data_IF_580789622413
#
_entry.id   IF_580789622413
#
_cell.length_a   1.000
_cell.length_b   1.000
_cell.length_c   1.000
_cell.angle_alpha   90.00
_cell.angle_beta   90.00
_cell.angle_gamma   90.00
#
_symmetry.space_group_name_H-M   'P 1'
#
loop_
_entity.id
_entity.type
_entity.pdbx_description
1 polymer ?
#
# COMPACT_ATOMS: atom_id res chain seq x y z
N UNK A 1 13.23 13.25 -28.88
CA UNK A 1 12.47 12.49 -28.38
C UNK A 1 11.11 13.05 -28.42
N UNK A 2 10.48 11.53 -28.34
CA UNK A 2 8.82 11.93 -27.74
C UNK A 2 8.57 12.21 -26.62
N UNK A 3 8.23 13.62 -26.49
CA UNK A 3 7.62 13.66 -25.20
C UNK A 3 6.50 12.69 -24.66
N UNK A 4 7.11 12.03 -24.13
CA UNK A 4 5.97 11.26 -22.97
C UNK A 4 4.86 12.51 -22.16
N UNK A 5 3.41 11.85 -22.86
CA UNK A 5 2.34 12.71 -22.08
C UNK A 5 2.29 12.62 -20.93
N UNK A 6 2.54 13.93 -20.11
CA UNK A 6 2.40 13.61 -18.78
C UNK A 6 1.26 13.40 -18.57
N UNK A 7 0.71 13.14 -17.56
CA UNK A 7 -1.00 13.16 -16.98
C UNK A 7 -1.11 14.06 -15.43
N UNK A 8 -1.92 14.88 -15.76
CA UNK A 8 -2.22 15.78 -14.52
C UNK A 8 -3.10 15.01 -13.44
N UNK A 9 -3.30 14.63 -12.24
CA UNK A 9 -4.46 14.65 -11.27
C UNK A 9 -4.65 16.14 -10.48
N UNK A 10 -5.37 15.99 -10.01
CA UNK A 10 -5.46 17.12 -9.10
C UNK A 10 -6.16 16.28 -7.61
N UNK A 11 -6.38 16.39 -6.43
CA UNK A 11 -6.26 16.31 -5.09
C UNK A 11 -6.37 16.65 -4.43
N UNK A 12 -7.45 16.55 -2.90
CA UNK A 12 -7.00 17.20 -1.43
C UNK A 12 -6.65 16.55 -0.62
N UNK A 13 -6.73 15.20 -0.88
CA UNK A 13 -5.63 14.33 -0.07
C UNK A 13 -4.94 13.25 -0.43
N UNK A 14 -4.03 12.91 -0.33
CA UNK A 14 -3.54 11.14 -0.85
C UNK A 14 -3.53 10.03 0.00
N UNK A 15 -3.84 9.27 -0.26
CA UNK A 15 -3.67 8.13 0.54
C UNK A 15 -3.09 7.09 0.35
N UNK A 16 -1.72 6.39 1.12
CA UNK A 16 -0.41 6.06 0.39
C UNK A 16 -0.93 4.56 1.17
N UNK A 17 -0.81 3.47 0.64
CA UNK A 17 -0.59 1.94 0.70
C UNK A 17 1.72 2.11 1.43
N UNK A 18 1.81 1.06 1.75
CA UNK A 18 3.25 0.93 2.63
C UNK A 18 4.06 0.32 1.33
N UNK A 19 3.70 -1.45 1.46
CA UNK A 19 4.60 -2.53 1.08
C UNK A 19 4.33 -2.56 -0.72
N UNK A 20 5.40 -2.63 -1.24
CA UNK A 20 5.64 -2.44 -3.05
C UNK A 20 5.07 -0.82 -3.47
N UNK A 21 4.68 0.05 -2.63
CA UNK A 21 4.70 1.63 -2.54
C UNK A 21 5.43 2.87 -2.76
N UNK A 22 5.80 2.32 -1.28
CA UNK A 22 6.74 3.22 -0.33
C UNK A 22 8.16 2.56 0.00
N UNK A 23 7.56 1.14 0.18
CA UNK A 23 8.79 0.63 0.60
C UNK A 23 8.54 -0.91 0.20
N UNK A 24 9.66 -1.49 -0.23
CA UNK A 24 9.88 -2.50 -0.93
C UNK A 24 10.08 -3.91 0.14
N UNK A 25 9.59 -4.34 0.20
CA UNK A 25 9.31 -5.41 1.17
C UNK A 25 9.43 -7.15 0.79
N UNK A 26 9.04 -7.04 -0.80
CA UNK A 26 9.33 -8.63 -1.53
C UNK A 26 10.04 -9.37 -0.80
N UNK A 27 11.15 -9.42 -0.58
CA UNK A 27 12.04 -10.35 -0.03
C UNK A 27 11.55 -10.80 1.12
N UNK A 28 11.06 -9.90 2.08
CA UNK A 28 10.91 -10.61 3.83
C UNK A 28 9.43 -11.19 3.19
N UNK A 29 8.97 -10.96 2.43
CA UNK A 29 7.67 -11.26 2.44
C UNK A 29 7.40 -12.62 1.71
N UNK A 30 8.29 -12.87 0.64
CA UNK A 30 8.29 -13.97 -0.19
C UNK A 30 9.06 -15.24 0.56
N UNK A 31 9.68 -14.61 1.75
CA UNK A 31 10.77 -15.56 2.53
C UNK A 31 10.02 -16.07 3.58
N UNK A 32 8.85 -14.82 4.18
CA UNK A 32 7.94 -15.77 5.03
C UNK A 32 6.72 -16.47 4.68
N UNK A 33 6.04 -16.39 3.14
CA UNK A 33 5.13 -16.86 3.05
C UNK A 33 5.62 -17.90 2.16
N UNK A 34 6.63 -18.30 1.39
CA UNK A 34 6.74 -19.22 1.24
C UNK A 34 7.72 -20.62 2.29
N UNK A 35 7.76 -20.04 3.22
CA UNK A 35 8.02 -20.84 4.46
C UNK A 35 6.60 -21.28 4.93
N UNK A 36 5.75 -20.39 5.13
CA UNK A 36 4.20 -21.09 5.53
C UNK A 36 3.62 -21.75 4.01
N UNK A 37 3.88 -21.62 3.01
CA UNK A 37 3.51 -22.41 2.03
C UNK A 37 3.03 -23.66 1.85
N UNK A 38 5.03 -24.09 2.23
CA UNK A 38 6.09 -25.24 2.18
C UNK A 38 5.06 -26.25 3.86
N UNK A 39 4.53 -25.17 4.80
CA UNK A 39 3.98 -25.88 5.68
C UNK A 39 2.75 -26.69 5.96
N UNK A 40 2.04 -26.03 4.59
CA UNK A 40 0.54 -26.35 4.20
C UNK A 40 0.32 -27.43 2.91
N UNK A 41 1.17 -27.68 2.10
CA UNK A 41 2.37 -27.97 1.04
C UNK A 41 1.42 -27.57 -0.35
N UNK A 42 1.49 -26.44 -0.14
CA UNK A 42 1.13 -25.52 -1.21
C UNK A 42 2.27 -24.74 -2.31
N UNK A 43 1.56 -24.68 -3.45
CA UNK A 43 2.59 -23.74 -4.05
C UNK A 43 3.33 -22.74 -3.98
N UNK A 44 4.04 -22.14 -3.28
CA UNK A 44 4.68 -21.03 -3.19
C UNK A 44 5.04 -20.13 -4.34
N UNK A 45 4.46 -19.88 -5.74
CA UNK A 45 4.43 -19.23 -6.68
C UNK A 45 2.71 -19.19 -7.03
N UNK A 46 1.89 -19.69 -6.65
CA UNK A 46 0.54 -19.22 -6.72
C UNK A 46 -0.11 -18.72 -5.31
N UNK A 47 0.86 -19.05 -4.13
CA UNK A 47 0.60 -18.38 -2.88
C UNK A 47 0.78 -16.73 -3.76
N UNK A 48 2.01 -16.60 -3.87
CA UNK A 48 2.74 -15.19 -3.96
C UNK A 48 1.88 -14.42 -5.40
N UNK A 49 1.13 -14.90 -6.20
CA UNK A 49 0.06 -14.11 -6.79
C UNK A 49 -1.31 -13.79 -5.82
N UNK A 50 -1.13 -14.62 -4.43
CA UNK A 50 -2.55 -13.61 -3.80
C UNK A 50 -2.47 -13.23 -2.81
N UNK A 51 -1.03 -12.95 -2.40
CA UNK A 51 -0.82 -12.59 -0.94
C UNK A 51 -0.42 -11.14 -0.77
N UNK A 52 0.09 -10.21 -2.17
CA UNK A 52 0.14 -8.72 -2.09
C UNK A 52 -1.69 -8.38 -2.02
N UNK A 53 -0.87 -7.18 -0.87
CA UNK A 53 -1.93 -5.75 -0.31
C UNK A 53 -3.20 -6.65 0.43
N UNK A 54 -3.12 -7.62 0.80
CA UNK A 54 -4.09 -8.32 1.92
C UNK A 54 -3.63 -8.27 3.12
N UNK A 55 -4.23 -8.15 4.18
CA UNK A 55 -4.07 -8.97 5.51
C UNK A 55 -3.63 -10.21 5.64
N UNK A 56 -2.97 -10.80 6.05
CA UNK A 56 -1.97 -12.32 5.46
C UNK A 56 -3.63 -13.33 6.59
N UNK A 57 -3.89 -12.98 7.25
CA UNK A 57 -5.47 -14.32 7.75
C UNK A 57 -6.49 -13.88 6.07
N UNK A 58 -6.37 -12.68 5.96
CA UNK A 58 -7.48 -12.72 4.52
C UNK A 58 -6.62 -13.57 3.41
N UNK A 59 -5.67 -13.37 3.09
CA UNK A 59 -5.00 -14.28 2.08
C UNK A 59 -4.88 -15.28 2.45
N UNK A 60 -5.01 -16.23 3.73
CA UNK A 60 -5.19 -17.73 3.85
C UNK A 60 -6.50 -18.60 3.87
N UNK A 61 -7.61 -17.38 3.65
CA UNK A 61 -8.65 -17.71 4.29
C UNK A 61 -9.01 -18.11 2.11
N UNK A 62 -8.71 -17.20 1.16
CA UNK A 62 -8.72 -17.63 -0.06
C UNK A 62 -8.00 -18.70 -0.26
N UNK A 63 -6.66 -19.33 0.11
CA UNK A 63 -5.67 -20.23 0.22
C UNK A 63 -6.16 -21.17 0.38
N UNK A 64 -6.83 -21.32 1.59
CA UNK A 64 -7.49 -22.46 2.56
C UNK A 64 -8.90 -22.14 2.65
N UNK A 65 -9.81 -22.15 1.89
CA UNK A 65 -11.27 -22.04 2.18
C UNK A 65 -11.86 -22.74 3.34
N UNK A 66 -11.62 -23.94 3.04
CA UNK A 66 -12.79 -24.99 4.15
C UNK A 66 -11.69 -24.56 5.92
N UNK A 67 -10.36 -23.85 6.20
CA UNK A 67 -9.69 -23.69 7.25
C UNK A 67 -9.94 -22.47 8.26
N UNK A 68 -10.41 -23.22 9.50
CA UNK A 68 -11.15 -22.29 10.32
C UNK A 68 -10.74 -20.83 10.27
N UNK A 69 -11.23 -19.99 10.92
CA UNK A 69 -10.56 -18.47 10.64
C UNK A 69 -9.29 -18.41 11.91
N UNK A 70 -10.20 -19.12 13.24
CA UNK A 70 -8.69 -18.60 14.11
C UNK A 70 -7.71 -19.32 14.04
N UNK A 71 -7.17 -19.98 13.38
CA UNK A 71 -6.14 -20.90 13.14
C UNK A 71 -5.53 -19.93 11.86
N UNK A 72 -5.84 -18.94 11.10
CA UNK A 72 -5.77 -18.30 10.60
C UNK A 72 -5.16 -16.92 10.87
N UNK A 73 -5.86 -16.36 11.81
CA UNK A 73 -5.44 -15.59 12.83
C UNK A 73 -4.43 -15.83 13.47
N UNK A 74 -4.26 -17.14 13.78
CA UNK A 74 -3.00 -17.67 14.92
C UNK A 74 -1.67 -17.71 14.11
N UNK A 75 -1.74 -18.33 12.91
CA UNK A 75 -0.62 -18.04 11.43
C UNK A 75 -0.10 -16.70 10.95
N UNK A 76 -1.49 -15.39 10.74
CA UNK A 76 -1.27 -14.24 10.54
C UNK A 76 -0.44 -13.89 11.60
N UNK A 77 -0.43 -13.98 13.25
CA UNK A 77 -0.19 -13.28 14.18
C UNK A 77 2.07 -13.87 14.48
N UNK A 78 1.77 -14.89 13.86
CA UNK A 78 3.41 -15.70 13.89
C UNK A 78 4.25 -14.71 12.95
N UNK A 79 3.48 -14.68 11.29
CA UNK A 79 4.14 -14.39 10.48
C UNK A 79 4.58 -12.22 10.37
N UNK A 80 3.45 -11.94 11.16
CA UNK A 80 3.74 -10.85 11.49
C UNK A 80 5.24 -10.77 12.38
N UNK A 81 5.13 -11.21 13.73
CA UNK A 81 6.31 -11.04 14.57
C UNK A 81 7.39 -11.88 13.72
N UNK A 82 7.63 -13.17 12.67
CA UNK A 82 8.78 -13.03 11.97
C UNK A 82 8.67 -11.72 11.07
N UNK A 83 8.24 -11.40 10.11
CA UNK A 83 8.11 -10.11 9.74
C UNK A 83 8.79 -8.98 10.54
N UNK A 84 8.11 -8.81 11.41
CA UNK A 84 9.04 -7.59 12.22
C UNK A 84 10.34 -8.00 12.44
N UNK A 85 10.50 -9.21 13.13
CA UNK A 85 11.83 -9.40 13.47
C UNK A 85 12.63 -9.18 12.24
N UNK A 86 12.71 -9.35 11.06
CA UNK A 86 13.40 -9.85 9.87
C UNK A 86 13.36 -8.87 8.78
N UNK A 87 13.79 -7.53 8.96
CA UNK A 87 13.74 -6.22 7.70
C UNK A 87 15.16 -6.41 6.68
N UNK A 88 16.11 -7.72 6.57
CA UNK A 88 16.86 -7.86 5.47
C UNK A 88 16.02 -7.86 3.81
N UNK A 89 16.77 -7.09 3.32
CA UNK A 89 16.06 -6.45 2.06
C UNK A 89 14.85 -5.86 1.59
N UNK A 90 14.54 -5.06 3.04
CA UNK A 90 13.60 -3.73 3.61
C UNK A 90 14.26 -2.66 2.88
N UNK A 91 13.94 -1.88 1.62
CA UNK A 91 14.63 -0.94 1.12
C UNK A 91 13.55 0.10 1.04
N UNK A 92 13.65 1.80 0.73
CA UNK A 92 12.50 2.60 -0.01
C UNK A 92 12.28 2.53 -1.38
N UNK A 93 11.05 2.40 -1.64
CA UNK A 93 10.84 2.52 -3.51
C UNK A 93 11.99 3.79 -3.76
N UNK A 94 12.42 3.65 -4.71
CA UNK A 94 12.65 4.76 -5.36
C UNK A 94 11.98 6.04 -5.49
N UNK A 95 12.74 7.03 -4.72
CA UNK A 95 11.77 8.25 -4.71
C UNK A 95 10.74 8.73 -3.35
N UNK A 96 10.56 7.45 -2.97
CA UNK A 96 9.39 7.61 -1.74
C UNK A 96 10.09 8.64 -0.62
N UNK A 97 11.30 9.23 -0.57
CA UNK A 97 11.53 9.82 0.64
C UNK A 97 11.61 11.34 0.04
N UNK A 98 12.16 11.44 -1.18
CA UNK A 98 11.54 13.07 -1.93
C UNK A 98 9.89 13.29 -1.64
N UNK A 99 9.49 12.39 -2.36
CA UNK A 99 7.73 12.18 -2.59
C UNK A 99 6.96 12.48 -0.76
N UNK A 100 7.49 11.72 0.52
CA UNK A 100 7.09 12.12 1.16
C UNK A 100 7.41 13.46 2.13
N UNK A 101 8.82 13.80 1.41
CA UNK A 101 9.11 14.81 1.81
C UNK A 101 8.63 16.65 1.25
N UNK A 102 8.29 15.90 0.08
CA UNK A 102 7.38 16.75 -0.69
C UNK A 102 5.74 17.02 0.16
N UNK A 103 5.18 16.29 0.30
CA UNK A 103 3.80 16.38 0.97
C UNK A 103 4.18 16.98 2.11
N UNK A 104 4.80 16.64 2.69
CA UNK A 104 5.25 17.65 4.09
C UNK A 104 5.54 18.89 3.93
N UNK A 105 6.37 19.54 3.00
CA UNK A 105 6.70 20.64 2.90
C UNK A 105 5.25 21.52 2.31
N UNK A 106 4.87 21.34 1.62
CA UNK A 106 3.88 21.48 0.83
C UNK A 106 2.19 21.74 1.85
N UNK A 107 2.48 20.74 2.91
CA UNK A 107 1.42 20.48 3.87
C UNK A 107 0.37 19.54 3.21
N UNK A 108 0.57 18.89 2.22
CA UNK A 108 -0.64 18.33 1.58
C UNK A 108 -0.89 17.04 2.60
N UNK A 109 -2.61 17.37 2.90
CA UNK A 109 -3.27 16.08 3.99
C UNK A 109 -2.77 14.29 3.11
N UNK A 110 -2.35 13.68 3.56
CA UNK A 110 -2.21 12.60 3.33
C UNK A 110 -2.12 11.46 4.50
N UNK A 111 -2.16 10.18 4.53
CA UNK A 111 -2.39 8.76 5.48
C UNK A 111 -1.70 7.48 4.84
N UNK A 112 -0.68 7.04 5.70
CA UNK A 112 -0.71 5.79 5.41
C UNK A 112 -1.88 4.85 5.29
N UNK A 113 -2.31 3.95 4.62
CA UNK A 113 -2.95 3.42 4.53
C UNK A 113 -2.40 1.39 4.14
N UNK A 114 -2.17 1.25 5.45
CA UNK A 114 -1.83 -0.53 5.35
C UNK A 114 -2.33 -1.55 5.38
N UNK A 115 -2.14 -2.80 5.06
CA UNK A 115 -2.36 -3.68 5.74
C UNK A 115 -1.75 -4.64 7.02
N UNK A 116 -0.51 -3.73 7.52
CA UNK A 116 0.45 -3.98 8.42
C UNK A 116 0.01 -3.89 9.57
N UNK A 117 0.08 -3.94 10.72
CA UNK A 117 -0.09 -3.83 12.45
C UNK A 117 0.73 -2.73 12.45
N UNK A 118 0.28 -2.10 13.77
CA UNK A 118 1.29 -0.97 14.03
C UNK A 118 2.63 -1.09 13.86
N UNK A 119 2.91 -2.01 14.85
CA UNK A 119 4.86 -2.35 14.75
C UNK A 119 5.33 -2.39 13.59
N UNK A 120 4.79 -3.54 12.59
CA UNK A 120 5.33 -3.69 11.26
C UNK A 120 5.66 -2.53 10.58
N UNK A 121 3.76 -1.24 10.41
CA UNK A 121 4.40 -0.47 9.48
C UNK A 121 5.68 0.08 10.36
N UNK A 122 5.69 0.46 11.50
CA UNK A 122 6.83 1.60 11.60
C UNK A 122 8.05 0.24 11.61
N UNK A 123 8.29 -0.72 12.06
CA UNK A 123 9.50 -1.57 11.68
C UNK A 123 10.40 -0.91 10.06
N UNK A 124 8.93 -1.21 9.20
CA UNK A 124 9.53 -1.62 7.82
C UNK A 124 10.05 0.26 7.23
N UNK A 125 8.77 0.95 7.57
CA UNK A 125 9.05 2.76 7.34
C UNK A 125 10.47 2.74 7.89
N UNK A 126 10.86 2.62 9.10
CA UNK A 126 12.08 3.13 9.95
C UNK A 126 13.62 2.33 8.99
N UNK A 127 13.27 0.52 8.86
CA UNK A 127 14.37 -0.33 8.02
C UNK A 127 14.54 0.88 6.65
N UNK A 128 13.22 1.35 5.87
CA UNK A 128 13.31 1.92 4.76
C UNK A 128 14.02 3.34 4.52
N UNK A 129 13.94 3.53 5.96
CA UNK A 129 14.55 5.19 5.77
C UNK A 129 13.88 6.40 5.86
N UNK A 130 12.58 6.01 5.70
CA UNK A 130 11.40 6.73 5.64
C UNK A 130 10.69 7.42 6.81
N UNK A 131 10.01 8.62 6.53
CA UNK A 131 9.16 8.93 7.60
C UNK A 131 8.17 8.71 7.63
N UNK A 132 7.04 8.36 9.07
CA UNK A 132 6.61 7.51 8.99
C UNK A 132 5.18 8.76 8.80
N UNK A 133 3.94 9.29 8.49
CA UNK A 133 2.54 9.67 8.24
C UNK A 133 2.22 10.15 9.32
N UNK A 134 1.67 11.12 10.13
CA UNK A 134 1.41 11.35 11.22
C UNK A 134 0.40 10.38 11.40
N UNK A 135 -0.73 10.24 10.31
CA UNK A 135 -1.85 9.83 10.51
C UNK A 135 -1.94 8.44 9.40
N UNK A 136 -2.16 7.22 10.24
CA UNK A 136 -2.32 5.72 9.81
C UNK A 136 -3.21 4.88 10.25
N UNK A 137 -3.72 4.33 8.86
CA UNK A 137 -5.02 3.52 8.85
C UNK A 137 -3.87 2.07 8.91
N UNK A 138 -3.87 1.23 9.76
CA UNK A 138 -3.30 -0.04 9.82
C UNK A 138 -4.77 -1.52 9.96
N UNK A 139 -3.87 -2.27 9.77
CA UNK A 139 -4.94 -3.63 10.63
C UNK A 139 -5.38 -3.73 11.35
N UNK A 140 -5.48 -2.71 12.22
CA UNK A 140 -6.24 -2.85 13.36
C UNK A 140 -7.31 -1.50 13.49
N UNK A 141 -7.23 -0.79 12.91
CA UNK A 141 -8.16 0.24 12.26
C UNK A 141 -9.24 -0.30 11.91
N UNK A 142 -8.98 -1.18 11.41
CA UNK A 142 -10.29 -2.11 10.12
C UNK A 142 -10.96 -3.09 10.16
N UNK A 143 -12.32 -3.43 9.92
CA UNK A 143 -12.89 -4.49 10.36
C UNK A 143 -12.10 -5.55 9.13
N UNK A 144 -12.37 -5.05 8.07
CA UNK A 144 -11.71 -5.58 7.07
C UNK A 144 -11.32 -5.65 6.05
N UNK A 145 -10.53 -6.34 5.78
CA UNK A 145 -8.85 -6.32 4.79
C UNK A 145 -9.12 -6.03 3.30
N UNK A 146 -8.49 -5.03 2.43
CA UNK A 146 -8.02 -5.11 1.20
C UNK A 146 -8.21 -6.42 0.46
N UNK A 147 -9.47 -6.12 -0.71
CA UNK A 147 -10.07 -5.15 -1.54
C UNK A 147 -11.51 -4.61 -0.76
N UNK A 148 -11.70 -4.13 0.40
CA UNK A 148 -12.68 -3.95 1.20
C UNK A 148 -12.04 -2.30 1.31
N UNK A 149 -13.30 -1.49 0.78
CA UNK A 149 -12.73 0.10 0.83
C UNK A 149 -12.51 0.81 2.02
N UNK A 150 -12.82 0.21 3.32
CA UNK A 150 -12.95 0.91 4.29
C UNK A 150 -12.01 1.26 4.82
N UNK A 151 -10.76 0.87 4.84
CA UNK A 151 -9.21 1.61 5.16
C UNK A 151 -9.12 2.85 4.31
N UNK A 152 -9.16 2.93 2.91
CA UNK A 152 -9.17 4.10 2.43
C UNK A 152 -10.27 5.24 2.97
N UNK A 153 -11.77 4.65 2.98
CA UNK A 153 -12.76 5.44 3.20
C UNK A 153 -12.89 5.96 4.47
N UNK A 154 -12.06 4.94 5.46
CA UNK A 154 -11.70 5.97 6.49
C UNK A 154 -10.70 6.67 7.20
N UNK A 155 -9.38 6.70 6.52
CA UNK A 155 -8.38 7.55 5.78
C UNK A 155 -9.21 8.59 5.27
N UNK A 156 -9.86 9.09 4.39
CA UNK A 156 -10.39 9.69 3.83
C UNK A 156 -11.39 10.70 4.93
N UNK A 157 -12.38 10.42 5.38
CA UNK A 157 -12.78 10.26 6.54
C UNK A 157 -11.92 11.31 7.90
N UNK A 158 -10.86 10.77 8.25
CA UNK A 158 -10.37 11.62 9.26
C UNK A 158 -9.10 12.73 8.58
N UNK A 159 -8.94 12.40 7.41
CA UNK A 159 -8.49 13.45 6.90
C UNK A 159 -8.98 15.15 6.43
N UNK A 160 -10.60 14.72 6.82
CA UNK A 160 -11.77 15.52 6.33
C UNK A 160 -11.82 15.74 4.96
N UNK A 161 -11.82 14.96 4.19
CA UNK A 161 -11.73 14.89 2.63
C UNK A 161 -12.80 14.14 2.33
N UNK A 162 -13.48 14.42 1.21
CA UNK A 162 -14.71 13.59 0.24
C UNK A 162 -13.75 12.49 -0.55
N UNK A 163 -13.83 11.40 -0.40
CA UNK A 163 -13.48 10.42 -1.15
C UNK A 163 -12.98 10.52 -2.62
N UNK A 164 -13.99 11.13 -3.62
CA UNK A 164 -13.83 11.73 -4.76
C UNK A 164 -12.72 12.54 -5.05
N UNK A 165 -12.04 13.72 -4.08
CA UNK A 165 -11.44 14.54 -4.09
C UNK A 165 -9.82 13.50 -3.21
N UNK A 166 -9.46 12.38 -3.02
CA UNK A 166 -8.54 11.70 -2.79
C UNK A 166 -8.02 11.20 -4.22
N UNK A 167 -6.66 11.04 -3.81
CA UNK A 167 -5.71 10.09 -4.95
C UNK A 167 -4.83 8.71 -3.50
N UNK A 168 -5.54 7.42 -4.70
CA UNK A 168 -4.44 6.55 -3.95
C UNK A 168 -3.65 6.60 -4.85
N UNK A 169 -2.27 5.85 -3.91
CA UNK A 169 -1.03 5.22 -4.44
C UNK A 169 -1.19 3.47 -4.01
N UNK A 170 -0.85 2.63 -4.76
CA UNK A 170 -0.78 1.20 -4.39
C UNK A 170 -0.42 0.60 -5.49
N UNK A 171 0.52 -0.60 -5.14
CA UNK A 171 0.99 -1.83 -5.95
C UNK A 171 -0.38 -2.60 -6.49
N UNK A 172 -1.25 -2.94 -5.50
CA UNK A 172 -1.66 -4.38 -5.63
C UNK A 172 -3.03 -4.34 -5.94
N UNK A 173 -3.45 -5.36 -6.63
CA UNK A 173 -4.61 -5.65 -7.10
C UNK A 173 -5.51 -5.62 -5.74
N UNK A 174 -5.34 -6.11 -4.94
CA UNK A 174 -6.56 -5.94 -3.60
C UNK A 174 -6.50 -4.46 -3.52
N UNK A 175 -5.73 -3.81 -3.30
CA UNK A 175 -5.14 -2.70 -2.74
C UNK A 175 -5.88 -1.71 -3.93
N UNK A 176 -5.44 -1.89 -5.23
CA UNK A 176 -6.29 -1.05 -6.34
C UNK A 176 -7.98 -0.88 -6.73
N UNK A 177 -8.42 -2.36 -5.97
CA UNK A 177 -9.93 -2.07 -6.14
C UNK A 177 -10.27 -1.93 -5.30
N UNK A 178 -9.98 -1.67 -4.28
CA UNK A 178 -10.46 -0.85 -2.70
C UNK A 178 -10.22 0.63 -3.06
N UNK A 179 -9.25 1.10 -3.70
CA UNK A 179 -9.14 2.49 -3.92
C UNK A 179 -10.19 2.94 -4.90
N UNK A 180 -10.88 2.07 -5.73
CA UNK A 180 -11.76 2.12 -6.89
C UNK A 180 -13.34 2.30 -6.47
N UNK A 181 -13.62 1.05 -5.36
CA UNK A 181 -14.68 0.60 -4.78
C UNK A 181 -14.91 2.06 -3.39
N UNK A 182 -13.80 2.55 -3.52
CA UNK A 182 -13.77 3.77 -2.30
C UNK A 182 -14.26 5.21 -3.05
N UNK A 183 -14.57 5.01 -4.74
CA UNK A 183 -14.84 5.77 -5.29
C UNK A 183 -13.21 6.93 -5.50
N UNK A 184 -12.13 6.59 -5.37
CA UNK A 184 -11.24 7.29 -5.36
C UNK A 184 -10.35 6.71 -6.81
N UNK A 185 -9.73 7.72 -7.15
CA UNK A 185 -8.58 7.34 -8.23
C UNK A 185 -7.13 7.02 -7.59
N UNK A 186 -6.75 5.83 -8.41
CA UNK A 186 -5.73 5.40 -8.30
C UNK A 186 -4.31 5.38 -9.25
N UNK A 187 -3.15 6.11 -8.44
CA UNK A 187 -1.79 5.65 -9.25
C UNK A 187 -1.44 4.43 -8.58
N UNK A 188 -1.13 3.82 -9.44
CA UNK A 188 -0.35 1.91 -9.45
C UNK A 188 1.09 2.56 -9.89
N UNK A 189 2.01 2.21 -8.35
CA UNK A 189 2.73 2.59 -8.56
C UNK A 189 3.57 0.38 -8.89
N UNK A 190 5.12 0.68 -9.29
CA UNK A 190 5.42 -0.65 -10.10
C UNK A 190 4.86 -1.07 -11.18
N UNK A 191 5.86 -2.49 -11.29
CA UNK A 191 5.51 -2.92 -12.61
C UNK A 191 3.90 -4.14 -12.31
N UNK A 192 3.55 -4.34 -10.90
CA UNK A 192 2.73 -5.21 -10.03
C UNK A 192 1.40 -4.77 -10.61
N UNK A 193 1.29 -3.14 -10.94
CA UNK A 193 0.53 -2.50 -10.44
C UNK A 193 -0.61 -2.87 -11.93
N UNK A 194 0.07 -2.06 -12.57
CA UNK A 194 -0.37 -2.34 -14.60
C UNK A 194 -1.01 -3.47 -14.86
N UNK A 195 -0.96 -4.63 -14.12
CA UNK A 195 -2.10 -5.95 -14.63
C UNK A 195 -3.34 -5.79 -14.35
N UNK A 196 -3.43 -4.75 -13.27
CA UNK A 196 -4.82 -4.21 -12.47
C UNK A 196 -5.70 -2.85 -13.02
N UNK A 197 -4.91 -2.61 -14.43
CA UNK A 197 -5.36 -1.19 -14.75
C UNK A 197 -6.02 -0.21 -13.70
N UNK A 198 -5.18 0.90 -13.10
CA UNK A 198 -5.15 1.55 -12.26
C UNK A 198 -5.50 3.42 -13.04
N UNK A 199 -6.12 4.23 -12.25
CA UNK A 199 -6.32 5.49 -13.59
C UNK A 199 -4.27 5.85 -14.50
N UNK A 200 -3.59 5.54 -13.71
CA UNK A 200 -1.98 5.88 -14.01
C UNK A 200 -1.38 4.67 -13.51
N UNK A 201 -0.29 4.35 -14.12
CA UNK A 201 0.88 3.48 -13.59
C UNK A 201 2.19 4.37 -13.34
N UNK A 202 3.17 4.58 -12.66
CA UNK A 202 4.27 4.54 -12.35
C UNK A 202 4.84 3.96 -12.87
N UNK A 203 6.48 3.28 -12.92
CA UNK A 203 7.68 3.00 -12.60
C UNK A 203 7.94 2.85 -10.68
N UNK A 204 8.06 4.05 -10.98
CA UNK A 204 8.60 4.11 -8.97
C UNK A 204 7.84 5.94 -8.80
N UNK A 205 8.46 6.35 -7.34
CA UNK A 205 7.69 7.68 -7.32
C UNK A 205 8.90 9.14 -7.63
N UNK A 206 9.54 8.60 -8.28
CA UNK A 206 10.62 9.81 -9.41
C UNK A 206 10.12 9.83 -10.23
N UNK A 207 9.08 9.40 -10.77
CA UNK A 207 7.84 9.83 -11.65
C UNK A 207 6.88 10.56 -11.55
N UNK A 208 6.55 10.99 -9.88
CA UNK A 208 5.60 11.75 -9.36
C UNK A 208 5.69 12.97 -9.38
N UNK A 209 5.64 14.28 -9.96
CA UNK A 209 5.85 15.76 -9.02
C UNK A 209 4.66 16.11 -8.08
N UNK A 210 4.98 16.34 -7.08
CA UNK A 210 4.12 17.03 -6.38
C UNK A 210 3.72 18.57 -6.01
N UNK A 211 2.94 19.85 -6.54
CA UNK A 211 2.79 20.85 -6.93
C UNK A 211 1.75 21.40 -6.04
N UNK A 212 1.68 22.25 -5.11
CA UNK A 212 0.59 22.60 -4.53
C UNK A 212 -0.04 23.60 -5.16
N UNK A 213 -1.55 23.78 -4.74
CA UNK A 213 -2.87 24.30 -6.05
C UNK A 213 -3.25 25.74 -5.17
N UNK A 214 -3.68 26.76 -5.45
CA UNK A 214 -3.86 28.07 -5.19
C UNK A 214 -5.34 27.28 -4.33
N UNK A 215 -5.91 28.29 -2.87
CA UNK A 215 -7.35 27.41 -2.68
C UNK A 215 -7.05 25.76 -1.95
N UNK A 216 -5.83 25.36 -1.74
CA UNK A 216 -5.37 24.47 -1.17
C UNK A 216 -5.80 22.82 -2.33
N UNK A 217 -4.93 21.89 -1.25
CA UNK A 217 -4.99 20.60 -2.51
C UNK A 217 -3.77 20.71 -3.20
N UNK A 218 -3.79 19.37 -3.79
CA UNK A 218 -2.88 18.89 -4.68
C UNK A 218 -2.47 18.40 -6.32
N UNK A 219 -1.84 19.12 -7.15
CA UNK A 219 -1.53 18.77 -8.60
C UNK A 219 -0.41 18.11 -8.45
N UNK A 220 -0.33 16.60 -9.13
CA UNK A 220 0.37 15.50 -9.18
C UNK A 220 0.89 15.16 -10.66
N UNK A 221 1.88 15.63 -10.90
CA UNK A 221 2.72 15.34 -12.25
C UNK A 221 2.76 14.01 -12.77
N UNK A 222 2.97 12.87 -13.39
CA UNK A 222 2.83 11.73 -13.20
C UNK A 222 3.53 11.95 -15.18
N UNK A 223 5.09 11.20 -14.76
CA UNK A 223 5.49 11.02 -16.23
C UNK A 223 6.31 9.68 -16.55
#
# INVERSE_FOLDING_TARGET
MPMTASTELTARALLLDMDGTLVNSDAVVERVWRRWADRHGLDGDEVMKIVHGRQGYASMAVLLPNRPMEQNHADNARMLAEETADMDGVVAIEGAGEFLASLRELRVPHALVTSADVGLSAARMAAAGLALPELRITAESVGASKPDPEGFLKGAAELGVAPEECVVFEDSGAGISAGRSAGMRVVGVGARAGVHRPDVVVRDLRGVRVEGVEGGGVRLRVV
#
